data_IF_284947910629
#
_entry.id   IF_284947910629
#
_cell.length_a   1.000
_cell.length_b   1.000
_cell.length_c   1.000
_cell.angle_alpha   90.00
_cell.angle_beta   90.00
_cell.angle_gamma   90.00
#
_symmetry.space_group_name_H-M   'P 1'
#
loop_
_entity.id
_entity.type
_entity.pdbx_description
1 polymer ?
#
# COMPACT_ATOMS: atom_id res chain seq x y z
N UNK A 1 -16.83 -2.85 0.22
CA UNK A 1 -16.36 -4.12 0.78
C UNK A 1 -15.49 -3.31 2.45
N UNK A 2 -14.74 -2.13 1.92
CA UNK A 2 -14.52 -0.97 3.47
C UNK A 2 -15.25 -1.28 4.56
N UNK A 3 -16.35 -0.50 4.09
CA UNK A 3 -18.04 -0.37 5.40
C UNK A 3 -18.06 -1.90 5.85
N UNK A 4 -17.70 -2.89 5.35
CA UNK A 4 -18.40 -4.21 5.65
C UNK A 4 -16.83 -4.55 6.59
N UNK A 5 -15.69 -4.29 6.31
CA UNK A 5 -14.62 -4.94 7.21
C UNK A 5 -14.33 -4.03 8.42
N UNK A 6 -15.03 -2.81 8.13
CA UNK A 6 -14.77 -1.99 9.47
C UNK A 6 -16.37 -1.91 10.28
N UNK A 7 -17.16 -2.49 9.61
CA UNK A 7 -18.38 -3.13 10.83
C UNK A 7 -18.24 -4.15 11.79
N UNK A 8 -17.31 -5.55 10.89
CA UNK A 8 -17.03 -6.29 11.56
C UNK A 8 -15.82 -6.53 12.58
N UNK A 9 -15.14 -5.59 12.09
CA UNK A 9 -13.77 -5.20 12.67
C UNK A 9 -14.60 -4.55 14.38
N UNK A 10 -15.80 -3.84 14.04
CA UNK A 10 -16.32 -3.31 15.40
C UNK A 10 -17.20 -4.31 16.35
N UNK A 11 -17.88 -4.55 15.74
CA UNK A 11 -18.79 -5.61 16.51
C UNK A 11 -18.04 -7.35 16.78
N UNK A 12 -16.77 -7.64 16.17
CA UNK A 12 -15.59 -8.31 16.82
C UNK A 12 -15.19 -7.33 18.33
N UNK A 13 -15.16 -6.22 18.39
CA UNK A 13 -14.28 -5.88 19.49
C UNK A 13 -13.06 -5.29 19.36
N UNK A 14 -12.23 -5.69 18.31
CA UNK A 14 -10.54 -5.45 17.89
C UNK A 14 -10.51 -3.87 17.74
N UNK A 15 -11.56 -3.18 17.04
CA UNK A 15 -11.59 -1.77 17.03
C UNK A 15 -13.10 -1.06 17.68
N UNK A 16 -12.26 0.04 17.95
CA UNK A 16 -13.31 0.76 19.39
C UNK A 16 -13.80 2.38 18.12
N UNK A 17 -12.65 2.44 17.87
CA UNK A 17 -13.14 3.92 16.88
C UNK A 17 -12.04 3.85 15.40
N UNK A 18 -12.88 4.11 14.75
CA UNK A 18 -11.94 4.48 13.10
C UNK A 18 -12.47 5.79 12.80
N UNK A 19 -11.32 6.22 12.15
CA UNK A 19 -11.29 7.47 11.32
C UNK A 19 -11.17 7.46 9.91
N UNK A 20 -11.47 7.80 9.00
CA UNK A 20 -11.70 7.81 7.62
C UNK A 20 -10.97 9.06 6.78
N UNK A 21 -10.30 8.69 5.93
CA UNK A 21 -9.67 10.45 5.00
C UNK A 21 -10.30 9.74 3.70
N UNK A 22 -10.70 10.49 3.19
CA UNK A 22 -11.47 10.75 1.72
C UNK A 22 -9.98 11.78 0.99
N UNK A 23 -9.54 11.39 0.24
CA UNK A 23 -8.47 12.44 -0.22
C UNK A 23 -8.13 12.49 -1.59
N UNK A 24 -8.93 13.42 -2.13
CA UNK A 24 -9.46 14.02 -3.80
C UNK A 24 -7.83 14.76 -4.11
N UNK A 25 -7.10 14.07 -4.48
CA UNK A 25 -6.21 14.61 -5.16
C UNK A 25 -6.63 15.45 -6.60
N UNK A 26 -7.41 15.17 -7.52
CA UNK A 26 -8.04 15.73 -8.62
C UNK A 26 -8.21 17.32 -8.18
N UNK A 27 -8.40 17.47 -9.14
CA UNK A 27 -8.87 19.35 -9.35
C UNK A 27 -10.18 19.32 -9.82
N UNK A 28 -10.99 18.29 -9.67
CA UNK A 28 -12.48 18.31 -10.46
C UNK A 28 -12.99 18.53 -8.60
N UNK A 29 -13.93 20.07 -9.07
CA UNK A 29 -15.08 19.99 -7.62
C UNK A 29 -15.73 18.62 -8.15
N UNK A 30 -16.27 18.62 -8.99
CA UNK A 30 -17.57 17.41 -9.02
C UNK A 30 -17.33 16.44 -8.51
N UNK A 31 -15.54 15.55 -8.73
CA UNK A 31 -15.13 14.64 -7.76
C UNK A 31 -15.23 14.87 -6.33
N UNK A 32 -14.70 15.82 -5.77
CA UNK A 32 -14.89 16.70 -4.31
C UNK A 32 -16.21 16.13 -4.06
N UNK A 33 -17.35 16.65 -4.70
CA UNK A 33 -18.64 16.72 -4.05
C UNK A 33 -19.34 15.61 -4.20
N UNK A 34 -19.04 14.65 -5.38
CA UNK A 34 -19.43 13.26 -5.23
C UNK A 34 -18.43 11.88 -4.19
N UNK A 35 -17.27 12.29 -3.78
CA UNK A 35 -16.63 11.58 -3.05
C UNK A 35 -17.53 11.89 -1.53
N UNK A 36 -17.55 13.15 -1.28
CA UNK A 36 -18.21 13.83 0.00
C UNK A 36 -19.77 13.22 0.25
N UNK A 37 -20.16 13.04 -1.18
CA UNK A 37 -21.77 12.34 -1.23
C UNK A 37 -21.56 10.74 -0.74
N UNK A 38 -21.05 10.47 -1.40
CA UNK A 38 -20.63 8.56 -1.09
C UNK A 38 -19.92 8.31 0.16
N UNK A 39 -19.14 9.24 0.58
CA UNK A 39 -18.85 8.79 1.75
C UNK A 39 -19.78 9.00 2.97
N UNK A 40 -20.15 10.24 3.26
CA UNK A 40 -21.62 10.19 4.03
C UNK A 40 -22.72 9.16 4.27
N UNK A 41 -22.81 8.72 2.86
CA UNK A 41 -23.87 7.74 2.22
C UNK A 41 -23.67 6.34 3.21
N UNK A 42 -22.12 5.92 2.56
CA UNK A 42 -21.40 4.87 2.97
C UNK A 42 -21.45 4.40 4.78
N UNK A 43 -20.68 5.67 5.14
CA UNK A 43 -19.92 6.09 6.47
C UNK A 43 -20.30 6.71 7.49
N UNK A 44 -22.01 7.05 7.34
CA UNK A 44 -22.89 8.14 8.04
C UNK A 44 -23.60 7.52 9.49
N UNK A 45 -21.98 6.68 9.79
CA UNK A 45 -22.07 6.14 11.20
C UNK A 45 -21.61 6.96 12.01
N UNK A 46 -22.33 7.13 13.61
CA UNK A 46 -21.40 7.97 14.76
C UNK A 46 -20.55 7.53 15.08
N UNK A 47 -19.93 6.80 14.85
CA UNK A 47 -18.88 6.09 15.14
C UNK A 47 -17.57 5.92 14.59
N UNK A 48 -18.20 6.58 13.06
CA UNK A 48 -16.72 6.45 12.22
C UNK A 48 -16.81 8.23 12.10
N UNK A 49 -15.38 8.71 11.87
CA UNK A 49 -15.31 9.69 11.59
C UNK A 49 -14.77 10.13 10.31
N UNK A 50 -15.36 10.67 9.44
CA UNK A 50 -14.72 10.98 8.45
C UNK A 50 -14.53 12.72 7.85
N UNK A 51 -13.08 12.19 7.11
CA UNK A 51 -12.35 13.57 6.85
C UNK A 51 -12.14 13.79 5.35
N UNK A 52 -12.75 15.06 4.56
CA UNK A 52 -12.91 15.16 3.29
C UNK A 52 -11.92 15.66 3.06
N UNK A 53 -10.68 15.65 2.35
CA UNK A 53 -9.77 16.39 1.75
C UNK A 53 -9.64 16.71 0.56
N UNK A 54 -9.64 17.78 0.02
CA UNK A 54 -9.95 18.41 -1.34
C UNK A 54 -9.42 19.73 -1.44
N UNK A 55 -9.38 20.53 -2.54
CA UNK A 55 -8.74 21.65 -3.13
C UNK A 55 -7.64 22.00 -2.79
N UNK A 56 -6.62 21.27 -2.94
CA UNK A 56 -5.14 21.09 -2.61
C UNK A 56 -4.41 20.87 -3.87
N UNK A 57 -4.80 20.48 -4.92
CA UNK A 57 -4.30 20.75 -6.41
C UNK A 57 -3.83 19.05 -6.10
N UNK A 58 -2.93 18.47 -7.16
CA UNK A 58 -2.48 16.99 -7.42
C UNK A 58 -1.02 17.60 -6.42
N UNK A 59 -0.87 16.99 -5.12
CA UNK A 59 0.38 17.01 -4.33
C UNK A 59 1.02 15.68 -4.56
N UNK A 60 0.55 15.04 -5.38
CA UNK A 60 0.79 13.51 -5.59
C UNK A 60 0.49 12.18 -4.64
N UNK A 61 1.24 11.07 -4.27
CA UNK A 61 0.69 10.44 -3.80
C UNK A 61 0.79 10.38 -2.41
N UNK A 62 2.10 10.36 -1.97
CA UNK A 62 2.47 10.04 -0.60
C UNK A 62 2.16 11.68 0.16
N UNK A 63 2.62 12.37 -0.37
CA UNK A 63 1.85 13.59 0.53
C UNK A 63 0.38 13.75 0.57
N UNK A 64 -0.22 13.92 -0.12
CA UNK A 64 -1.77 13.11 -0.21
C UNK A 64 -2.19 12.28 1.30
N UNK A 65 -1.46 11.26 1.56
CA UNK A 65 -1.74 10.02 2.38
C UNK A 65 -0.73 10.55 4.15
N UNK A 66 -0.04 11.58 3.71
CA UNK A 66 0.74 12.38 4.78
C UNK A 66 -0.24 13.18 5.59
N UNK A 67 -1.29 13.74 4.95
CA UNK A 67 -1.97 14.95 4.90
C UNK A 67 -2.84 14.03 6.64
N UNK A 68 -3.24 13.05 6.04
CA UNK A 68 -3.82 12.07 7.76
C UNK A 68 -2.88 11.43 8.60
N UNK A 69 -1.98 10.60 7.80
CA UNK A 69 -1.09 10.15 8.49
C UNK A 69 0.04 10.82 9.94
N UNK A 70 0.20 11.97 9.69
CA UNK A 70 0.83 12.64 11.02
C UNK A 70 -0.18 13.10 12.09
N UNK A 71 -1.57 13.38 11.49
CA UNK A 71 -2.48 14.20 12.29
C UNK A 71 -3.11 13.23 13.41
N UNK A 72 -3.42 12.59 13.31
CA UNK A 72 -4.56 10.91 14.03
C UNK A 72 -3.82 10.39 15.28
N UNK A 73 -4.96 10.18 16.51
CA UNK A 73 -3.89 10.07 17.50
C UNK A 73 -4.48 7.62 17.26
N UNK A 74 -4.76 7.39 16.47
CA UNK A 74 -4.73 6.18 16.08
C UNK A 74 -3.76 4.78 16.31
N UNK A 75 -4.20 3.99 16.78
CA UNK A 75 -2.96 3.01 17.09
C UNK A 75 -2.54 2.53 15.99
N UNK A 76 -3.44 2.55 15.03
CA UNK A 76 -2.95 1.92 13.20
C UNK A 76 -3.41 2.46 12.55
N UNK A 77 -2.72 2.54 11.04
CA UNK A 77 -3.17 3.47 10.07
C UNK A 77 -2.92 2.67 8.79
N UNK A 78 -4.31 2.32 8.35
CA UNK A 78 -4.59 1.87 6.99
C UNK A 78 -4.43 2.19 5.89
N UNK A 79 -3.30 2.51 4.73
CA UNK A 79 -2.86 3.27 3.88
C UNK A 79 -3.62 2.45 2.68
N UNK A 80 -4.55 3.02 2.07
CA UNK A 80 -5.94 2.29 1.34
C UNK A 80 -6.20 2.67 -0.45
N UNK A 81 -5.80 1.88 -1.85
CA UNK A 81 -6.18 2.32 -2.75
C UNK A 81 -7.41 2.13 -2.89
N UNK A 82 -8.21 3.50 -3.46
CA UNK A 82 -10.05 3.26 -3.79
C UNK A 82 -10.15 2.09 -4.65
N UNK A 83 -9.49 0.93 -5.17
CA UNK A 83 -9.87 0.13 -6.24
C UNK A 83 -9.03 -1.13 -5.70
N UNK A 84 -8.88 -1.12 -3.92
CA UNK A 84 -8.75 -2.58 -2.86
C UNK A 84 -10.17 -2.47 -2.10
N UNK A 85 -10.19 -3.75 -2.61
CA UNK A 85 -11.71 -4.16 -1.91
C UNK A 85 -10.76 -5.28 -0.67
N UNK A 86 -11.35 -4.74 0.62
CA UNK A 86 -11.01 -5.82 1.62
C UNK A 86 -11.96 -6.91 2.05
N UNK A 87 -11.54 -7.87 2.39
CA UNK A 87 -12.17 -9.12 2.97
C UNK A 87 -13.10 -8.66 4.06
N UNK A 88 -14.40 -9.17 5.01
CA UNK A 88 -14.86 -8.89 5.80
C UNK A 88 -14.29 -9.14 6.99
N UNK A 89 -12.92 -10.17 7.17
CA UNK A 89 -12.52 -10.17 8.31
C UNK A 89 -10.97 -9.11 8.29
N UNK A 90 -10.80 -8.93 7.20
CA UNK A 90 -9.33 -8.24 6.70
C UNK A 90 -8.53 -7.64 7.82
N UNK A 91 -9.13 -6.82 8.32
CA UNK A 91 -8.63 -5.77 9.23
C UNK A 91 -8.50 -6.39 10.64
N UNK A 92 -9.79 -7.48 11.28
CA UNK A 92 -9.26 -7.87 12.35
C UNK A 92 -8.31 -9.07 12.46
N UNK A 93 -8.04 -9.67 11.46
CA UNK A 93 -7.12 -10.64 11.07
C UNK A 93 -5.84 -9.82 11.20
N UNK A 94 -5.81 -8.96 10.74
CA UNK A 94 -4.32 -7.66 10.45
C UNK A 94 -4.37 -7.41 11.64
N UNK A 95 -5.11 -6.50 12.73
CA UNK A 95 -4.87 -6.28 14.35
C UNK A 95 -4.57 -6.93 14.91
N UNK A 96 -4.96 -8.25 15.09
CA UNK A 96 -5.16 -9.63 16.23
C UNK A 96 -4.03 -9.73 15.82
N UNK A 97 -3.16 -10.33 14.78
CA UNK A 97 -1.93 -10.65 14.32
C UNK A 97 -1.32 -9.59 14.79
N UNK A 98 -0.72 -8.61 14.35
CA UNK A 98 0.23 -7.35 14.75
C UNK A 98 0.06 -7.01 16.58
N UNK A 99 -1.27 -6.94 17.42
CA UNK A 99 -1.37 -6.67 18.28
C UNK A 99 -0.02 -8.34 18.83
N UNK A 100 -0.42 -9.45 18.69
CA UNK A 100 -0.03 -10.39 19.03
C UNK A 100 1.61 -10.48 18.91
N UNK A 101 2.52 -9.32 17.69
CA UNK A 101 3.82 -9.29 16.95
C UNK A 101 3.74 -8.14 17.35
N UNK A 102 4.43 -7.36 18.64
CA UNK A 102 4.59 -6.16 18.91
C UNK A 102 5.72 -5.64 18.16
N UNK A 103 6.81 -6.76 17.94
CA UNK A 103 8.09 -6.18 16.89
C UNK A 103 8.11 -6.18 15.73
N UNK A 104 6.82 -6.34 15.06
CA UNK A 104 6.05 -5.39 13.40
C UNK A 104 5.44 -4.39 13.52
N UNK A 105 6.30 -3.83 12.41
CA UNK A 105 5.47 -2.48 12.85
C UNK A 105 4.54 -2.04 11.34
N UNK A 106 5.04 -3.36 10.46
CA UNK A 106 4.23 -2.80 8.94
C UNK A 106 3.41 -4.01 8.64
N UNK A 107 2.26 -4.44 8.13
CA UNK A 107 1.52 -5.50 7.40
C UNK A 107 1.56 -5.02 6.17
N UNK A 108 1.93 -6.04 4.85
CA UNK A 108 1.44 -6.16 3.65
C UNK A 108 -0.06 -7.37 3.34
N UNK A 109 -0.91 -7.18 2.51
CA UNK A 109 -1.97 -7.96 2.54
C UNK A 109 -1.45 -9.02 1.49
N UNK A 110 -2.19 -10.62 1.77
CA UNK A 110 -3.13 -11.26 0.50
C UNK A 110 -3.02 -10.54 -0.75
N UNK A 111 -2.97 -10.55 -1.58
CA UNK A 111 -3.90 -9.90 -2.98
C UNK A 111 -4.22 -10.54 -3.68
N UNK A 112 -5.54 -10.66 -4.41
CA UNK A 112 -5.77 -11.31 -5.43
C UNK A 112 -6.44 -10.29 -6.40
N UNK A 113 -6.57 -10.33 -7.97
CA UNK A 113 -7.41 -9.67 -8.88
C UNK A 113 -8.76 -10.31 -8.55
N UNK A 114 -9.34 -9.58 -9.23
CA UNK A 114 -11.01 -9.89 -9.50
C UNK A 114 -11.28 -11.29 -9.58
N UNK A 115 -10.56 -11.95 -10.82
CA UNK A 115 -10.22 -13.24 -11.19
C UNK A 115 -10.10 -14.58 -10.17
N UNK A 116 -9.62 -13.80 -9.01
CA UNK A 116 -8.81 -15.04 -8.05
C UNK A 116 -7.61 -15.19 -8.18
N UNK A 117 -6.72 -14.62 -9.45
CA UNK A 117 -5.35 -14.95 -9.24
C UNK A 117 -4.73 -14.20 -8.76
N UNK A 118 -3.53 -14.47 -7.98
CA UNK A 118 -2.54 -13.69 -7.27
C UNK A 118 -1.83 -12.97 -7.76
N UNK A 119 -1.91 -11.82 -7.03
CA UNK A 119 -1.17 -10.76 -7.46
C UNK A 119 0.22 -10.03 -6.24
N UNK A 120 1.12 -10.27 -6.59
CA UNK A 120 2.45 -10.06 -5.57
C UNK A 120 2.87 -8.95 -5.28
N UNK A 121 2.27 -8.24 -4.46
CA UNK A 121 2.48 -6.54 -4.59
C UNK A 121 4.14 -6.60 -3.15
N UNK A 122 4.32 -7.72 -2.79
CA UNK A 122 5.00 -7.92 -1.97
C UNK A 122 6.28 -7.69 -3.06
N UNK A 123 7.61 -7.39 -2.79
CA UNK A 123 9.24 -6.60 -3.66
C UNK A 123 10.33 -7.00 -2.86
N UNK A 124 11.03 -7.81 -3.75
CA UNK A 124 12.48 -7.53 -2.93
C UNK A 124 13.46 -6.15 -3.72
N UNK A 125 14.10 -5.73 -2.68
CA UNK A 125 15.10 -4.39 -2.70
C UNK A 125 15.06 -4.72 -4.37
N UNK A 126 14.84 -3.70 -5.62
CA UNK A 126 14.24 -3.48 -6.98
C UNK A 126 16.23 -3.59 -7.42
N UNK A 127 16.72 -4.16 -8.37
CA UNK A 127 17.36 -4.43 -9.29
C UNK A 127 17.37 -3.63 -10.12
N UNK A 128 17.97 -2.40 -10.97
CA UNK A 128 18.10 -1.72 -12.03
C UNK A 128 17.51 -2.72 -13.28
N UNK A 129 18.31 -3.56 -13.44
CA UNK A 129 17.73 -4.71 -14.33
C UNK A 129 16.60 -5.46 -14.36
N UNK A 130 16.28 -5.89 -13.08
CA UNK A 130 14.66 -6.11 -12.31
C UNK A 130 13.00 -5.58 -13.05
N UNK A 131 13.32 -3.72 -13.42
CA UNK A 131 12.54 -2.89 -13.22
C UNK A 131 13.14 -2.83 -15.15
N UNK A 132 14.09 -2.42 -15.67
CA UNK A 132 13.81 -2.64 -16.84
C UNK A 132 13.08 -4.14 -17.49
N UNK A 133 13.71 -4.81 -16.82
CA UNK A 133 13.22 -6.49 -18.16
C UNK A 133 11.87 -6.10 -17.70
N UNK A 134 11.17 -6.03 -15.94
CA UNK A 134 9.69 -5.57 -16.22
C UNK A 134 9.18 -5.06 -16.71
N UNK A 135 9.53 -3.66 -17.60
CA UNK A 135 8.77 -2.29 -17.72
C UNK A 135 9.30 -2.43 -19.21
N UNK A 136 10.29 -2.87 -19.59
CA UNK A 136 10.39 -2.66 -21.31
C UNK A 136 10.88 -3.82 -21.94
N UNK A 137 11.16 -4.96 -21.40
CA UNK A 137 11.57 -5.74 -22.02
C UNK A 137 10.65 -6.82 -22.72
N UNK A 138 10.70 -7.61 -23.86
CA UNK A 138 9.54 -8.09 -24.91
C UNK A 138 9.56 -9.15 -24.28
N UNK A 139 8.12 -9.80 -24.05
CA UNK A 139 7.60 -11.29 -23.25
C UNK A 139 8.61 -12.38 -23.72
N UNK A 140 9.02 -12.87 -24.87
CA UNK A 140 10.47 -13.73 -25.05
C UNK A 140 11.39 -13.19 -23.96
N UNK A 141 12.35 -12.44 -23.24
CA UNK A 141 13.04 -12.18 -22.37
C UNK A 141 12.59 -11.81 -21.33
N UNK A 142 11.03 -11.51 -21.01
CA UNK A 142 10.88 -11.89 -19.62
C UNK A 142 10.95 -13.52 -18.91
N UNK A 143 10.04 -14.10 -20.36
CA UNK A 143 10.39 -15.93 -19.91
C UNK A 143 11.44 -16.23 -19.80
N UNK A 144 12.73 -16.00 -20.34
CA UNK A 144 14.15 -16.43 -19.75
C UNK A 144 14.53 -15.96 -18.55
N UNK A 145 14.04 -14.59 -18.20
CA UNK A 145 14.27 -13.91 -16.83
C UNK A 145 12.97 -14.23 -15.87
N UNK A 146 12.35 -15.60 -16.31
CA UNK A 146 10.93 -15.14 -15.27
C UNK A 146 11.80 -15.97 -13.69
N UNK A 147 12.83 -17.10 -13.54
CA UNK A 147 12.92 -16.98 -12.48
C UNK A 147 13.51 -16.06 -11.56
N UNK A 148 13.92 -15.35 -12.43
CA UNK A 148 14.48 -13.99 -11.67
C UNK A 148 13.33 -12.98 -11.27
N UNK A 149 12.86 -12.81 -12.39
CA UNK A 149 11.21 -11.57 -11.94
C UNK A 149 10.46 -12.18 -10.77
N UNK A 150 10.53 -13.63 -10.75
CA UNK A 150 9.63 -14.82 -9.82
C UNK A 150 10.15 -14.51 -8.29
N UNK A 151 11.71 -14.63 -8.33
CA UNK A 151 12.41 -13.95 -7.22
C UNK A 151 11.87 -12.41 -6.33
N UNK A 152 12.35 -11.22 -7.59
CA UNK A 152 11.70 -10.00 -7.50
C UNK A 152 10.51 -10.07 -6.72
N UNK A 153 9.55 -10.75 -7.24
CA UNK A 153 7.99 -10.83 -6.63
C UNK A 153 7.85 -11.67 -5.65
N UNK A 154 8.89 -11.91 -4.82
CA UNK A 154 9.05 -12.97 -3.11
C UNK A 154 8.07 -14.24 -3.59
N UNK A 155 7.82 -14.35 -5.23
CA UNK A 155 6.95 -15.82 -5.55
C UNK A 155 7.54 -17.32 -4.92
N UNK A 156 9.64 -16.69 -4.39
CA UNK A 156 9.74 -18.31 -3.85
C UNK A 156 9.51 -18.29 -2.03
N UNK A 157 8.89 -16.90 -1.95
CA UNK A 157 9.06 -16.70 -0.32
C UNK A 157 7.09 -16.94 0.37
N UNK A 158 6.31 -15.95 -0.51
CA UNK A 158 4.95 -16.29 -0.84
C UNK A 158 4.64 -17.39 -1.86
N UNK A 159 3.26 -18.34 -0.78
CA UNK A 159 2.98 -19.28 -1.42
C UNK A 159 1.53 -19.19 -1.14
N UNK A 160 0.50 -18.97 -2.03
CA UNK A 160 -0.74 -18.27 -1.52
C UNK A 160 -1.48 -19.30 -1.28
N UNK A 161 -0.97 -20.64 -1.34
CA UNK A 161 -1.81 -21.83 -0.94
C UNK A 161 -1.52 -22.27 0.60
N UNK A 162 -0.79 -21.47 1.44
CA UNK A 162 -0.31 -21.46 2.68
C UNK A 162 -0.70 -20.27 3.38
N UNK A 163 -0.77 -20.47 4.54
CA UNK A 163 -1.05 -19.47 5.63
C UNK A 163 -0.25 -19.55 6.79
N UNK A 164 1.23 -19.13 6.23
CA UNK A 164 2.40 -18.78 6.46
C UNK A 164 2.84 -17.40 6.04
N UNK A 165 2.65 -16.77 7.49
CA UNK A 165 3.24 -15.28 7.56
C UNK A 165 4.81 -15.33 6.93
N UNK A 166 5.05 -14.31 6.13
CA UNK A 166 6.48 -13.78 5.56
C UNK A 166 7.10 -12.73 6.42
N UNK A 167 8.14 -12.94 7.06
CA UNK A 167 8.72 -11.62 8.24
C UNK A 167 9.26 -10.78 6.85
N UNK A 168 10.04 -9.72 7.17
CA UNK A 168 11.11 -8.86 6.77
C UNK A 168 10.50 -8.52 5.18
N UNK A 169 9.96 -8.13 4.60
CA UNK A 169 9.46 -7.93 3.47
C UNK A 169 9.90 -6.69 3.15
N UNK A 170 11.07 -6.79 2.14
CA UNK A 170 11.48 -5.81 2.06
C UNK A 170 10.97 -3.98 1.64
N UNK A 171 9.91 -4.61 0.65
CA UNK A 171 9.17 -3.53 -0.01
C UNK A 171 7.48 -3.99 -0.41
N UNK A 172 7.06 -3.11 0.11
CA UNK A 172 5.34 -3.33 0.73
C UNK A 172 4.85 -2.22 -0.74
N UNK A 173 3.73 -2.74 -1.14
CA UNK A 173 3.43 -1.79 -2.04
C UNK A 173 2.17 -1.16 -1.05
N UNK A 174 2.06 0.82 -1.65
CA UNK A 174 1.44 1.74 -0.74
C UNK A 174 -0.01 1.32 -1.38
N UNK A 175 -0.94 0.50 -2.21
CA UNK A 175 -2.18 0.26 -2.74
C UNK A 175 -2.42 -0.11 -1.45
N UNK A 176 -2.32 -1.21 -0.64
CA UNK A 176 -2.71 -1.57 0.72
C UNK A 176 -1.92 -1.81 1.76
N UNK A 177 -1.39 -1.11 3.10
CA UNK A 177 -0.56 -1.74 3.83
C UNK A 177 -1.34 -0.96 5.44
N UNK A 178 -0.87 -1.67 6.04
CA UNK A 178 -1.13 -1.48 7.76
C UNK A 178 -0.45 -1.03 8.72
N UNK A 179 -0.39 -0.17 9.07
CA UNK A 179 0.86 0.52 9.90
C UNK A 179 0.83 0.93 10.95
N UNK A 180 1.48 0.51 12.34
CA UNK A 180 1.75 0.98 13.69
C UNK A 180 1.70 2.57 13.74
N UNK A 181 1.18 3.44 14.72
CA UNK A 181 1.59 4.89 14.97
C UNK A 181 3.21 4.57 15.36
N UNK A 182 3.56 4.06 16.20
CA UNK A 182 5.02 3.92 17.19
C UNK A 182 5.51 3.88 15.50
N UNK A 183 5.82 3.34 14.09
CA UNK A 183 6.46 2.92 13.22
C UNK A 183 6.22 4.17 11.91
N UNK A 184 5.32 5.09 12.09
CA UNK A 184 4.86 6.32 11.59
C UNK A 184 5.85 7.61 12.20
N UNK A 185 5.72 7.39 13.92
CA UNK A 185 5.86 8.37 14.24
C UNK A 185 7.93 8.47 13.83
N UNK A 186 7.94 7.24 14.16
CA UNK A 186 10.04 7.16 13.73
C UNK A 186 10.62 7.51 12.62
N UNK A 187 9.45 7.18 11.33
CA UNK A 187 9.85 7.15 10.06
C UNK A 187 9.04 8.46 9.13
N UNK A 188 8.24 8.93 9.76
CA UNK A 188 7.30 10.34 9.41
C UNK A 188 6.70 10.01 8.14
N UNK A 189 5.89 8.88 7.74
CA UNK A 189 5.24 8.55 6.66
C UNK A 189 6.01 8.71 5.42
N UNK A 190 5.53 8.83 4.28
CA UNK A 190 6.06 8.83 3.01
C UNK A 190 7.15 10.23 3.01
N UNK A 191 7.77 10.41 2.27
CA UNK A 191 8.65 11.32 1.60
C UNK A 191 8.15 11.98 0.68
N UNK A 192 7.85 13.54 1.05
CA UNK A 192 7.23 14.50 0.12
C UNK A 192 7.82 14.55 -0.88
N UNK A 193 9.80 14.14 -0.99
CA UNK A 193 10.03 14.54 -2.26
C UNK A 193 9.79 13.54 -3.40
N UNK A 194 9.18 12.58 -3.47
CA UNK A 194 8.46 11.93 -4.18
C UNK A 194 6.78 11.97 -4.50
N UNK A 195 6.82 12.35 -5.69
CA UNK A 195 5.38 13.17 -6.04
C UNK A 195 4.65 11.50 -6.64
N UNK A 196 5.22 10.43 -7.18
CA UNK A 196 4.89 9.16 -7.75
C UNK A 196 5.30 8.05 -8.01
N UNK A 197 5.30 7.22 -7.86
CA UNK A 197 6.37 5.82 -7.55
C UNK A 197 7.21 6.37 -7.03
N UNK A 198 7.56 5.54 -6.12
CA UNK A 198 8.53 4.89 -5.58
C UNK A 198 8.31 5.30 -3.86
N UNK A 199 7.76 6.04 -3.56
CA UNK A 199 7.36 6.22 -2.50
C UNK A 199 7.10 5.60 -1.51
N UNK A 200 6.19 4.18 -1.47
CA UNK A 200 6.64 3.26 -1.48
C UNK A 200 7.50 2.61 -1.09
N UNK A 201 8.23 2.46 -1.84
CA UNK A 201 9.86 1.75 -1.91
C UNK A 201 10.37 2.42 -0.48
N UNK A 202 10.65 3.63 -0.26
CA UNK A 202 11.36 4.55 0.36
C UNK A 202 10.57 3.88 1.61
N UNK A 203 9.43 4.47 1.61
CA UNK A 203 9.08 4.12 3.02
C UNK A 203 8.87 2.70 3.34
N UNK A 204 8.84 1.54 2.53
CA UNK A 204 9.65 0.33 3.04
C UNK A 204 10.50 0.13 3.37
N UNK A 205 11.72 0.95 2.37
CA UNK A 205 12.82 0.60 3.13
C UNK A 205 13.70 1.36 4.86
N UNK A 206 12.60 2.43 4.72
CA UNK A 206 12.49 3.11 6.05
C UNK A 206 12.16 2.36 7.14
N UNK A 207 10.67 1.75 7.18
CA UNK A 207 10.25 1.21 7.89
C UNK A 207 11.07 -0.13 8.50
N UNK A 208 11.84 -0.57 7.27
CA UNK A 208 12.51 -1.97 7.83
C UNK A 208 14.02 -1.70 8.48
N UNK A 209 14.57 0.00 8.84
CA UNK A 209 15.37 -0.05 9.18
C UNK A 209 14.88 0.57 11.25
N UNK A 210 13.85 0.29 11.30
CA UNK A 210 13.28 0.35 12.76
C UNK A 210 12.34 -0.43 13.72
N UNK A 211 11.66 -1.48 12.40
CA UNK A 211 10.56 -2.20 12.50
C UNK A 211 10.71 -3.53 11.68
N UNK A 212 10.15 -4.70 12.40
CA UNK A 212 9.85 -5.53 11.56
C UNK A 212 8.90 -4.94 10.52
N UNK A 213 8.57 -5.84 9.35
CA UNK A 213 7.59 -5.47 7.76
C UNK A 213 7.15 -7.01 7.52
N UNK A 214 5.88 -7.52 7.70
CA UNK A 214 5.42 -8.71 7.51
C UNK A 214 4.50 -8.68 6.27
N UNK A 215 4.42 -9.73 5.39
CA UNK A 215 2.93 -10.40 4.85
C UNK A 215 2.28 -11.47 5.22
N UNK A 216 1.17 -10.94 5.38
CA UNK A 216 0.21 -11.59 6.11
C UNK A 216 -1.11 -12.41 5.09
N UNK A 217 -1.30 -13.25 5.11
CA UNK A 217 -1.84 -14.49 4.07
C UNK A 217 -3.36 -14.32 4.73
N UNK A 218 -3.80 -13.89 5.93
CA UNK A 218 -4.86 -13.93 6.48
C UNK A 218 -5.84 -12.29 6.20
N UNK A 219 -4.54 -11.54 6.03
CA UNK A 219 -5.14 -10.12 5.74
C UNK A 219 -5.13 -10.21 4.61
N UNK A 220 -6.72 -10.42 3.65
CA UNK A 220 -6.79 -10.43 2.25
C UNK A 220 -7.61 -9.36 1.81
N UNK A 221 -7.05 -9.28 0.80
CA UNK A 221 -7.53 -7.97 -0.28
C UNK A 221 -7.67 -8.30 -1.77
N UNK A 222 -9.19 -7.58 -2.10
CA UNK A 222 -8.95 -7.54 -3.57
C UNK A 222 -8.70 -6.38 -4.10
N UNK A 223 -7.84 -6.09 -5.51
CA UNK A 223 -7.10 -4.99 -5.96
C UNK A 223 -7.61 -5.18 -7.55
N UNK A 224 -8.59 -4.23 -7.59
CA UNK A 224 -9.11 -4.07 -9.13
C UNK A 224 -8.37 -3.03 -10.01
N UNK A 225 -7.36 -2.78 -9.11
CA UNK A 225 -6.37 -1.79 -10.18
C UNK A 225 -5.49 -2.74 -11.43
N UNK A 226 -4.63 -2.28 -12.06
CA UNK A 226 -3.76 -2.71 -12.93
C UNK A 226 -3.80 -2.45 -14.26
N UNK A 227 -2.41 -2.09 -14.47
CA UNK A 227 -1.20 -1.37 -15.77
C UNK A 227 -1.20 -0.13 -15.91
N UNK A 228 -0.73 0.39 -14.53
CA UNK A 228 0.27 1.15 -14.70
C UNK A 228 1.25 2.12 -16.40
N UNK A 229 1.60 0.58 -16.98
CA UNK A 229 2.50 0.43 -18.24
C UNK A 229 1.84 1.67 -18.76
N UNK A 230 0.15 1.57 -19.34
CA UNK A 230 -0.52 2.06 -19.89
C UNK A 230 -0.70 3.89 -19.70
N UNK A 231 -0.24 4.27 -18.91
CA UNK A 231 -0.08 5.75 -17.98
C UNK A 231 0.42 7.05 -19.47
N UNK A 232 1.11 6.28 -20.35
CA UNK A 232 1.88 7.58 -21.19
C UNK A 232 2.84 8.14 -20.57
N UNK A 233 3.62 9.03 -21.20
CA UNK A 233 5.23 9.30 -21.27
C UNK A 233 5.13 10.23 -19.70
N UNK A 234 4.74 10.68 -19.40
CA UNK A 234 4.54 11.64 -18.05
C UNK A 234 4.78 10.51 -17.15
N UNK A 235 4.33 10.04 -17.27
CA UNK A 235 4.38 9.24 -16.16
C UNK A 235 5.77 7.94 -15.92
N UNK A 236 6.29 8.02 -17.35
CA UNK A 236 7.62 7.54 -17.37
C UNK A 236 8.55 8.60 -16.92
N UNK A 237 8.36 9.77 -16.98
CA UNK A 237 9.40 10.67 -16.53
C UNK A 237 8.98 10.59 -15.50
N UNK A 238 7.69 10.70 -14.41
CA UNK A 238 8.16 10.26 -13.16
C UNK A 238 8.52 9.39 -12.68
N UNK A 239 8.39 8.20 -13.23
CA UNK A 239 8.83 7.20 -12.63
C UNK A 239 10.53 6.66 -12.68
N UNK A 240 11.07 7.80 -13.76
CA UNK A 240 12.45 7.54 -13.76
C UNK A 240 12.96 8.39 -13.03
N UNK A 241 12.55 9.52 -12.81
CA UNK A 241 12.89 10.51 -11.38
C UNK A 241 12.53 10.18 -10.01
N UNK A 242 12.12 9.58 -9.80
CA UNK A 242 11.89 8.79 -8.56
C UNK A 242 12.42 7.46 -8.40
N UNK A 243 12.59 6.89 -9.20
CA UNK A 243 13.82 5.78 -9.65
C UNK A 243 15.21 6.34 -9.18
N UNK A 244 15.91 7.51 -9.58
CA UNK A 244 17.31 8.08 -9.56
C UNK A 244 16.98 8.37 -8.15
N UNK A 245 15.72 8.97 -7.79
CA UNK A 245 15.93 9.66 -6.17
C UNK A 245 16.27 8.44 -5.04
N UNK A 246 15.48 7.32 -5.62
CA UNK A 246 15.24 6.15 -4.89
C UNK A 246 16.83 5.82 -4.86
N UNK A 247 17.68 5.12 -5.51
CA UNK A 247 18.75 4.91 -5.87
C UNK A 247 19.96 5.55 -5.23
N UNK A 248 19.51 6.81 -5.44
CA UNK A 248 20.51 7.94 -4.74
C UNK A 248 19.95 8.38 -3.74
N UNK A 249 19.43 7.93 -2.96
CA UNK A 249 18.99 7.84 -1.34
C UNK A 249 19.41 6.17 -0.61
N UNK A 250 18.96 5.52 -1.06
CA UNK A 250 19.07 3.73 -1.01
C UNK A 250 20.41 2.54 -1.38
N UNK A 251 21.14 3.48 -2.07
CA UNK A 251 22.01 2.94 -2.86
C UNK A 251 21.98 2.15 -4.37
N UNK A 252 22.51 2.03 -4.81
CA UNK A 252 22.44 1.75 -6.60
C UNK A 252 23.10 -0.10 -6.04
N UNK A 253 21.82 -1.07 -7.19
CA UNK A 253 21.33 -1.85 -7.11
C UNK A 253 21.55 -2.85 -8.70
N UNK A 254 22.37 -2.84 -9.65
CA UNK A 254 22.55 -3.25 -10.95
C UNK A 254 22.05 -4.46 -11.15
N UNK A 255 22.08 -5.97 -10.51
CA UNK A 255 22.01 -6.97 -10.46
C UNK A 255 21.96 -7.47 -9.56
#
# INVERSE_FOLDING_TARGET
MLALAIGAAREDGVVKSVAIALIDNSEDPKIAEEVTRLGKKRFGDSCVQLHFLHGHANIGYGIAHNLMLNGTGADYQLVLNPDVDLAPDAIINAIRWLDAHPEVGALAPAVTKPDGTPDFLCKRYPAVFDLLLRGFAPAFMRRWFRKRLDRYDMRDLIDPGKNEPVHDVPVMSGCCMLVRRKAIDTTGGFDPKFFLYFEDFDWSVRLNKVTQTAYLPSFQVVHHGGGAARKGWKHIGWFAKSALRFYGKHGWRFF
#
